data_IF_368990290593
#
_entry.id   IF_368990290593
#
_cell.length_a   1.000
_cell.length_b   1.000
_cell.length_c   1.000
_cell.angle_alpha   90.00
_cell.angle_beta   90.00
_cell.angle_gamma   90.00
#
_symmetry.space_group_name_H-M   'P 1'
#
loop_
_entity.id
_entity.type
_entity.pdbx_description
1 polymer ?
#
# COMPACT_ATOMS: atom_id res chain seq x y z
N UNK A 1 2.01 -20.35 0.68
CA UNK A 1 1.33 -18.43 0.86
C UNK A 1 0.36 -18.12 -0.30
N UNK A 2 -0.73 -17.63 0.40
CA UNK A 2 -2.08 -17.21 -0.34
C UNK A 2 -2.26 -15.70 -0.24
N UNK A 3 -2.75 -15.17 -1.49
CA UNK A 3 -2.26 -13.77 -1.67
C UNK A 3 -4.11 -13.46 -2.27
N UNK A 4 -5.14 -13.02 -1.29
CA UNK A 4 -6.38 -12.57 -1.15
C UNK A 4 -6.82 -11.01 -1.86
N UNK A 5 -7.68 -10.62 -2.49
CA UNK A 5 -7.69 -9.54 -2.96
C UNK A 5 -9.25 -8.77 -2.48
N UNK A 6 -9.16 -7.90 -2.34
CA UNK A 6 -9.88 -6.86 -1.47
C UNK A 6 -10.53 -7.81 -0.44
N UNK A 7 -10.08 -8.61 0.63
CA UNK A 7 -10.85 -9.43 1.48
C UNK A 7 -10.37 -8.50 2.92
N UNK A 8 -9.12 -7.48 3.02
CA UNK A 8 -8.41 -7.37 3.94
C UNK A 8 -9.65 -6.49 4.76
N UNK A 9 -9.75 -7.09 6.25
CA UNK A 9 -10.91 -6.60 7.22
C UNK A 9 -10.25 -5.54 8.29
N UNK A 10 -11.13 -5.33 9.04
CA UNK A 10 -10.54 -4.37 10.21
C UNK A 10 -9.41 -4.89 11.10
N UNK A 11 -9.88 -6.26 11.56
CA UNK A 11 -9.08 -6.63 12.51
C UNK A 11 -7.54 -7.08 12.43
N UNK A 12 -7.55 -7.31 10.71
CA UNK A 12 -6.32 -7.52 10.44
C UNK A 12 -5.55 -6.40 10.09
N UNK A 13 -6.24 -5.35 9.41
CA UNK A 13 -5.55 -4.40 9.02
C UNK A 13 -4.68 -3.66 10.38
N UNK A 14 -5.43 -3.44 11.56
CA UNK A 14 -4.95 -3.11 12.64
C UNK A 14 -4.19 -3.81 12.90
N UNK A 15 -3.85 -4.88 13.34
CA UNK A 15 -3.19 -5.86 13.98
C UNK A 15 -1.70 -5.79 12.93
N UNK A 16 -2.17 -6.15 11.68
CA UNK A 16 -0.82 -5.71 10.83
C UNK A 16 -0.15 -4.73 11.34
N UNK A 17 -0.74 -3.37 11.29
CA UNK A 17 -0.25 -2.09 11.86
C UNK A 17 0.32 -1.93 12.87
N UNK A 18 -0.21 -2.51 13.48
CA UNK A 18 0.47 -2.59 15.40
C UNK A 18 1.68 -3.61 15.17
N UNK A 19 2.08 -4.64 14.87
CA UNK A 19 2.67 -5.53 14.25
C UNK A 19 4.22 -4.73 13.95
N UNK A 20 4.32 -3.38 13.28
CA UNK A 20 5.36 -2.77 12.82
C UNK A 20 5.81 -1.46 13.87
N UNK A 21 4.75 -1.60 14.54
CA UNK A 21 4.88 -0.08 15.74
C UNK A 21 3.79 1.08 15.61
N UNK A 22 3.02 1.07 14.02
CA UNK A 22 1.92 2.39 13.94
C UNK A 22 1.14 2.38 14.56
N UNK A 23 0.50 3.65 14.79
CA UNK A 23 -0.79 4.07 15.82
C UNK A 23 -1.78 3.84 14.71
N UNK A 24 -2.53 3.21 15.40
CA UNK A 24 -3.85 3.30 14.32
C UNK A 24 -4.93 4.74 14.52
N UNK A 25 -5.73 4.64 13.27
CA UNK A 25 -6.76 5.78 13.09
C UNK A 25 -7.94 5.11 14.33
N UNK A 26 -9.05 5.86 14.21
CA UNK A 26 -10.41 5.55 14.75
C UNK A 26 -10.62 4.38 13.96
N UNK A 27 -11.93 3.90 15.06
CA UNK A 27 -12.15 2.45 13.89
C UNK A 27 -13.35 3.10 13.53
N UNK A 28 -13.92 4.06 13.04
CA UNK A 28 -14.94 4.61 12.38
C UNK A 28 -14.05 5.21 10.72
N UNK A 29 -12.95 5.70 11.32
CA UNK A 29 -12.33 6.35 10.02
C UNK A 29 -11.39 4.89 9.11
N UNK A 30 -11.46 3.65 9.86
CA UNK A 30 -10.47 2.75 9.39
C UNK A 30 -11.34 1.75 8.38
N UNK A 31 -12.50 1.71 8.84
CA UNK A 31 -13.57 0.61 8.28
C UNK A 31 -14.09 1.63 7.00
N UNK A 32 -14.51 2.66 7.20
CA UNK A 32 -14.81 3.97 6.13
C UNK A 32 -13.69 3.65 5.18
N UNK A 33 -12.58 3.99 5.15
CA UNK A 33 -11.05 3.73 4.37
C UNK A 33 -10.95 2.32 3.89
N UNK A 34 -11.12 1.56 4.03
CA UNK A 34 -11.26 0.42 3.61
C UNK A 34 -12.25 -0.20 2.77
N UNK A 35 -13.65 0.32 2.95
CA UNK A 35 -14.55 0.27 2.05
C UNK A 35 -14.25 0.64 0.69
N UNK A 36 -13.74 2.14 1.16
CA UNK A 36 -13.56 3.15 0.07
C UNK A 36 -12.02 2.86 -0.95
N UNK A 37 -11.21 1.94 0.07
CA UNK A 37 -10.13 1.61 -0.56
C UNK A 37 -10.17 0.84 -2.78
N UNK A 38 -9.38 1.49 -3.36
CA UNK A 38 -10.04 0.84 -4.71
C UNK A 38 -9.45 -0.61 -5.10
N UNK A 39 -8.37 -1.36 -4.21
CA UNK A 39 -7.87 -2.73 -3.96
C UNK A 39 -6.87 -2.46 -3.02
N UNK A 40 -7.17 -3.87 -2.22
CA UNK A 40 -6.41 -4.65 -1.19
C UNK A 40 -5.87 -5.70 -1.69
N UNK A 41 -4.72 -5.97 -0.74
CA UNK A 41 -4.08 -7.41 -1.27
C UNK A 41 -3.75 -7.89 0.36
N UNK A 42 -3.94 -9.27 0.69
CA UNK A 42 -3.86 -9.88 1.10
C UNK A 42 -2.84 -10.81 1.57
N UNK A 43 -1.50 -11.07 1.98
CA UNK A 43 -0.94 -12.27 2.17
C UNK A 43 -0.91 -13.07 3.15
N UNK A 44 -1.77 -14.16 3.47
CA UNK A 44 -1.90 -15.17 4.11
C UNK A 44 -0.98 -16.02 4.20
N UNK A 45 -0.37 -16.91 5.43
CA UNK A 45 -0.09 -17.84 5.95
C UNK A 45 -0.43 -18.51 7.10
N UNK A 46 -1.09 -20.21 6.98
CA UNK A 46 -1.35 -20.79 7.78
C UNK A 46 -2.95 -20.15 8.81
N UNK A 47 -3.67 -19.17 7.78
CA UNK A 47 -5.14 -18.83 7.73
C UNK A 47 -4.47 -17.43 8.51
N UNK A 48 -3.66 -17.17 8.81
CA UNK A 48 -3.33 -15.82 9.06
C UNK A 48 -2.72 -14.86 8.06
N UNK A 49 -3.58 -13.54 8.31
CA UNK A 49 -2.97 -12.27 7.47
C UNK A 49 -1.48 -11.99 7.97
N UNK A 50 -0.72 -12.00 7.39
CA UNK A 50 0.53 -12.11 7.64
C UNK A 50 1.36 -10.34 6.55
N UNK A 51 0.49 -10.39 5.63
CA UNK A 51 1.45 -9.00 5.06
C UNK A 51 -0.55 -8.28 4.48
N UNK A 52 0.19 -6.88 4.20
CA UNK A 52 -1.00 -6.87 3.49
C UNK A 52 -0.82 -4.92 2.47
N UNK A 53 -1.20 -4.64 1.33
CA UNK A 53 -1.27 -3.88 0.65
C UNK A 53 -2.63 -2.80 0.44
N UNK A 54 -2.66 -1.65 0.19
CA UNK A 54 -4.01 -1.01 -0.21
C UNK A 54 -3.57 0.00 -0.62
N UNK A 55 -4.47 0.17 -2.11
CA UNK A 55 -4.38 1.42 -3.00
C UNK A 55 -5.72 2.33 -2.61
N UNK A 56 -5.40 3.54 -3.07
CA UNK A 56 -6.21 4.63 -3.24
C UNK A 56 -5.99 5.35 -4.65
N UNK A 57 -7.12 5.86 -5.31
CA UNK A 57 -7.59 7.28 -5.92
C UNK A 57 -8.42 6.70 -6.65
N UNK A 58 -8.49 7.43 -7.96
CA UNK A 58 -9.52 7.84 -8.89
C UNK A 58 -9.43 7.41 -10.40
N UNK A 59 -8.52 6.77 -10.60
CA UNK A 59 -8.14 6.01 -11.88
C UNK A 59 -7.56 7.05 -12.67
N UNK A 60 -6.56 8.29 -12.19
CA UNK A 60 -5.66 9.14 -12.76
C UNK A 60 -4.70 9.11 -12.03
N UNK A 61 -4.95 9.70 -10.95
CA UNK A 61 -3.55 9.36 -9.50
C UNK A 61 -3.84 8.42 -8.27
N UNK A 62 -3.15 7.66 -7.99
CA UNK A 62 -3.11 6.44 -7.38
C UNK A 62 -2.26 6.65 -6.29
N UNK A 63 -2.72 5.92 -5.13
CA UNK A 63 -1.73 6.41 -3.86
C UNK A 63 -1.45 4.57 -3.59
N UNK A 64 -0.19 4.18 -3.08
CA UNK A 64 -0.61 3.32 -2.41
C UNK A 64 0.05 3.22 -0.93
N UNK A 65 -0.64 3.05 0.02
CA UNK A 65 -0.63 3.10 1.30
C UNK A 65 -0.59 1.96 2.17
N UNK A 66 -0.01 1.66 3.29
CA UNK A 66 -0.10 0.04 4.41
C UNK A 66 0.64 -0.84 3.88
N UNK A 67 1.66 -0.68 3.02
CA UNK A 67 2.67 -2.18 2.91
C UNK A 67 2.96 -2.57 3.99
N UNK A 68 2.45 -3.22 4.45
CA UNK A 68 2.88 -3.99 5.91
C UNK A 68 3.40 -5.21 5.67
N UNK A 69 4.72 -6.07 6.17
CA UNK A 69 4.65 -7.33 6.41
C UNK A 69 5.30 -7.55 7.90
N UNK A 70 4.27 -8.23 8.42
CA UNK A 70 4.56 -9.03 9.85
C UNK A 70 6.26 -9.11 9.88
N UNK A 71 6.81 -8.32 10.86
CA UNK A 71 8.46 -8.76 11.06
C UNK A 71 9.19 -10.25 10.85
N UNK A 72 8.03 -11.19 11.52
CA UNK A 72 8.42 -12.51 11.25
C UNK A 72 8.42 -13.12 10.00
N UNK A 73 8.14 -12.21 8.90
CA UNK A 73 7.21 -12.67 7.53
C UNK A 73 8.50 -12.22 6.64
N UNK A 74 9.21 -10.70 6.97
CA UNK A 74 9.94 -9.95 6.35
C UNK A 74 11.21 -10.68 5.37
N UNK A 75 11.33 -10.16 4.32
CA UNK A 75 12.67 -10.68 3.66
C UNK A 75 12.32 -12.30 2.79
N UNK A 76 11.43 -11.79 2.70
CA UNK A 76 10.84 -12.93 1.63
C UNK A 76 9.67 -13.51 0.93
N UNK A 77 10.22 -12.06 0.38
CA UNK A 77 9.26 -11.45 -0.84
C UNK A 77 8.09 -11.00 -0.91
N UNK A 78 7.22 -11.12 0.33
CA UNK A 78 5.97 -10.50 0.24
C UNK A 78 5.31 -9.48 -0.20
N UNK A 79 5.96 -8.38 0.33
CA UNK A 79 6.26 -6.77 -0.10
C UNK A 79 6.22 -6.99 -1.13
N UNK A 80 7.32 -7.34 -1.64
CA UNK A 80 7.73 -7.41 -3.82
C UNK A 80 6.49 -7.93 -4.35
N UNK A 81 5.73 -9.16 -3.93
CA UNK A 81 4.29 -9.44 -4.52
C UNK A 81 3.16 -9.01 -4.51
N UNK A 82 2.78 -8.24 -2.90
CA UNK A 82 1.81 -7.37 -2.97
C UNK A 82 2.12 -6.29 -3.53
N UNK A 83 3.28 -5.33 -3.92
CA UNK A 83 3.62 -4.31 -4.64
C UNK A 83 3.32 -4.14 -6.51
N UNK A 84 3.26 -5.75 -6.94
CA UNK A 84 3.35 -6.01 -7.70
C UNK A 84 2.11 -6.60 -7.89
N UNK A 85 1.43 -6.75 -7.33
CA UNK A 85 -0.79 -7.06 -7.51
C UNK A 85 -0.49 -5.87 -7.83
N UNK A 86 -0.30 -4.93 -6.56
CA UNK A 86 -1.01 -3.01 -6.46
C UNK A 86 -0.62 -2.99 -8.12
N UNK A 87 0.61 -3.14 -8.58
CA UNK A 87 1.10 -2.43 -10.07
C UNK A 87 0.05 -3.16 -11.28
N UNK A 88 0.05 -4.30 -11.04
CA UNK A 88 -1.12 -4.78 -12.12
C UNK A 88 -2.11 -4.44 -11.91
N UNK A 89 -2.62 -4.15 -10.88
CA UNK A 89 -3.99 -3.67 -10.95
C UNK A 89 -4.03 -2.31 -11.67
N UNK A 90 -3.10 -1.26 -11.42
CA UNK A 90 -3.22 -0.22 -11.93
C UNK A 90 -2.92 0.00 -13.60
N UNK A 91 -2.27 -0.31 -13.95
CA UNK A 91 -1.78 -1.45 -14.99
C UNK A 91 -2.90 -1.54 -16.27
N UNK A 92 -3.78 -2.61 -15.36
CA UNK A 92 -5.05 -3.17 -16.22
C UNK A 92 -6.08 -2.53 -16.31
N UNK A 93 -5.88 -1.33 -15.21
CA UNK A 93 -7.12 -0.39 -14.90
C UNK A 93 -6.72 1.35 -15.91
N UNK A 94 -5.65 1.42 -16.38
CA UNK A 94 -5.16 2.38 -17.05
C UNK A 94 -5.77 2.28 -18.68
N UNK A 95 -6.46 3.08 -19.17
CA UNK A 95 -7.02 2.58 -20.57
C UNK A 95 -5.53 3.15 -21.62
N UNK A 96 -5.77 2.58 -22.80
CA UNK A 96 -5.19 2.30 -23.98
C UNK A 96 -5.16 3.82 -24.63
N UNK A 97 -3.63 4.49 -24.70
CA UNK A 97 -3.38 5.83 -24.75
C UNK A 97 -3.58 6.71 -23.80
N UNK A 98 -3.77 6.13 -22.19
CA UNK A 98 -3.79 7.02 -21.27
C UNK A 98 -2.36 6.64 -20.64
N UNK A 99 -2.44 7.15 -19.29
CA UNK A 99 -1.30 7.07 -18.23
C UNK A 99 -1.91 7.16 -17.34
N UNK A 100 -0.96 6.76 -15.72
CA UNK A 100 -2.12 6.56 -14.56
C UNK A 100 -0.43 6.99 -13.53
N UNK A 101 -0.79 7.80 -12.72
CA UNK A 101 0.25 8.39 -11.83
C UNK A 101 0.21 8.04 -10.53
N UNK A 102 1.16 6.83 -10.13
CA UNK A 102 0.85 6.09 -8.90
C UNK A 102 2.30 6.91 -7.79
N UNK A 103 2.08 7.15 -7.05
CA UNK A 103 2.55 7.52 -5.69
C UNK A 103 2.39 6.98 -4.57
N UNK A 104 3.67 7.47 -3.56
CA UNK A 104 3.66 6.42 -2.01
C UNK A 104 4.63 6.96 -1.53
N UNK A 105 4.55 7.20 0.01
CA UNK A 105 5.26 7.89 0.56
C UNK A 105 6.09 6.44 1.34
N UNK A 106 6.97 6.12 1.28
CA UNK A 106 8.29 5.42 1.76
C UNK A 106 8.37 5.32 2.80
N UNK A 107 8.02 4.17 3.51
CA UNK A 107 8.76 4.47 4.99
C UNK A 107 10.34 4.54 4.76
N UNK A 108 11.02 5.29 5.80
CA UNK A 108 12.62 5.72 6.17
C UNK A 108 13.06 4.56 5.75
N UNK A 109 14.20 4.97 5.04
CA UNK A 109 14.95 3.30 4.52
C UNK A 109 14.40 2.05 3.53
N UNK A 110 13.60 2.18 3.15
CA UNK A 110 12.79 1.44 2.00
C UNK A 110 12.72 2.28 0.60
N UNK A 111 13.28 3.46 0.36
CA UNK A 111 13.31 4.37 -0.87
C UNK A 111 13.59 3.23 -1.82
N UNK A 112 14.65 2.15 -1.44
CA UNK A 112 15.34 1.72 -2.39
C UNK A 112 14.35 0.36 -3.02
N UNK A 113 14.17 -0.15 -2.40
CA UNK A 113 12.55 -0.99 -2.41
C UNK A 113 11.70 -0.49 -3.46
N UNK A 114 11.27 0.28 -3.61
CA UNK A 114 10.81 1.64 -4.28
C UNK A 114 11.37 1.27 -5.87
N UNK A 115 12.48 2.21 -5.75
CA UNK A 115 12.94 2.37 -6.82
C UNK A 115 13.47 1.40 -7.67
N UNK A 116 13.86 0.17 -7.02
CA UNK A 116 14.22 -0.85 -7.60
C UNK A 116 12.63 -1.53 -8.80
N UNK A 117 11.65 -0.89 -8.48
CA UNK A 117 10.08 -1.25 -9.22
C UNK A 117 9.69 -0.17 -9.72
N UNK A 118 11.10 0.92 -10.27
CA UNK A 118 10.57 2.00 -10.88
C UNK A 118 9.91 3.25 -10.49
N UNK A 119 10.14 3.30 -9.21
CA UNK A 119 9.29 4.38 -8.62
C UNK A 119 11.38 5.60 -8.15
N UNK A 120 10.43 6.62 -8.74
CA UNK A 120 11.44 7.72 -8.85
C UNK A 120 11.49 8.43 -7.32
N UNK A 121 12.33 8.95 -6.80
CA UNK A 121 12.51 9.95 -5.55
C UNK A 121 11.66 10.90 -6.17
N UNK A 122 10.77 11.68 -5.18
CA UNK A 122 10.79 12.77 -5.59
C UNK A 122 11.28 14.31 -3.91
N UNK A 123 11.96 15.43 -4.99
CA UNK A 123 11.89 15.70 -5.72
C UNK A 123 12.34 15.39 -6.83
N UNK A 124 12.42 15.29 -8.01
CA UNK A 124 12.91 15.29 -8.81
C UNK A 124 13.27 16.45 -10.48
N UNK A 125 13.26 16.18 -11.45
CA UNK A 125 13.40 17.18 -12.65
C UNK A 125 12.41 17.70 -12.52
N UNK A 126 11.49 17.11 -12.95
CA UNK A 126 9.81 17.16 -13.10
C UNK A 126 9.36 17.42 -12.23
N UNK A 127 9.13 17.30 -10.77
CA UNK A 127 8.39 17.40 -9.66
C UNK A 127 8.87 17.86 -8.47
N UNK A 128 8.37 18.48 -7.95
CA UNK A 128 8.62 19.20 -6.84
C UNK A 128 8.58 18.08 -5.36
N UNK A 129 8.96 18.43 -4.27
CA UNK A 129 8.84 17.42 -2.71
C UNK A 129 7.67 17.24 -2.66
N UNK A 130 7.39 16.02 -2.33
CA UNK A 130 5.94 15.38 -1.69
C UNK A 130 6.46 16.51 -0.21
N UNK A 131 4.92 16.79 0.00
CA UNK A 131 4.28 17.60 1.32
C UNK A 131 3.16 17.05 2.21
N UNK A 132 2.91 17.13 3.46
CA UNK A 132 2.08 16.51 4.25
C UNK A 132 1.46 16.86 5.21
N UNK A 133 0.34 17.34 5.79
CA UNK A 133 -0.56 18.26 6.63
C UNK A 133 -1.44 17.21 7.26
N UNK A 134 -1.04 17.27 8.67
CA UNK A 134 -2.38 15.86 9.76
C UNK A 134 -2.45 17.08 10.29
N UNK A 135 -4.44 16.42 10.35
CA UNK A 135 -5.03 17.62 11.13
C UNK A 135 -5.60 15.99 12.83
N UNK A 136 -5.65 17.18 13.66
CA UNK A 136 -5.69 16.35 14.87
C UNK A 136 -7.05 16.85 15.43
N UNK A 137 -7.81 16.36 15.82
CA UNK A 137 -9.52 16.61 17.12
C UNK A 137 -9.34 16.39 18.22
#
# INVERSE_FOLDING_TARGET
MNYKENTLCYEEYCKLRESVGWINFSRTQTEKSLQNSLYTVAAEEDNQVVGMGRLIGDGMYYMIVDIVVQPAYQQMGIGSKILNMIIEYVDSATPDGGRSSIQLIAEKGKETFYESRGFKIIPHEFCGSGMRKVIRK
#
